data_IF_022822187939
#
_entry.id   IF_022822187939
#
_cell.length_a   1.000
_cell.length_b   1.000
_cell.length_c   1.000
_cell.angle_alpha   90.00
_cell.angle_beta   90.00
_cell.angle_gamma   90.00
#
_symmetry.space_group_name_H-M   'P 1'
#
loop_
_entity.id
_entity.type
_entity.pdbx_description
1 polymer ?
#
# COMPACT_ATOMS: atom_id res chain seq x y z
N UNK A 1 16.93 -6.14 -10.86
CA UNK A 1 16.36 -5.52 -12.24
C UNK A 1 14.76 -5.06 -11.17
N UNK A 2 14.22 -3.95 -11.54
CA UNK A 2 13.13 -3.27 -10.92
C UNK A 2 12.07 -4.20 -11.17
N UNK A 3 10.80 -4.60 -10.67
CA UNK A 3 9.67 -5.30 -10.76
C UNK A 3 9.08 -4.77 -11.96
N UNK A 4 8.73 -5.73 -12.96
CA UNK A 4 7.83 -5.19 -14.05
C UNK A 4 6.45 -4.48 -13.07
N UNK A 5 5.85 -4.07 -14.02
CA UNK A 5 4.31 -3.09 -13.76
C UNK A 5 3.66 -4.56 -13.32
N UNK A 6 3.38 -5.24 -14.19
CA UNK A 6 2.35 -6.20 -14.25
C UNK A 6 3.17 -7.13 -12.58
N UNK A 7 3.99 -7.40 -11.97
CA UNK A 7 4.65 -7.87 -10.44
C UNK A 7 3.95 -6.44 -9.34
N UNK A 8 4.53 -5.72 -9.48
CA UNK A 8 3.56 -4.56 -9.13
C UNK A 8 2.45 -4.56 -8.66
N UNK A 9 1.47 -4.49 -9.78
CA UNK A 9 0.40 -4.62 -10.17
C UNK A 9 -0.16 -5.72 -9.30
N UNK A 10 0.42 -6.89 -9.07
CA UNK A 10 0.31 -8.29 -8.39
C UNK A 10 0.21 -7.78 -6.92
N UNK A 11 1.32 -7.37 -6.32
CA UNK A 11 1.72 -6.72 -5.01
C UNK A 11 0.50 -5.59 -4.66
N UNK A 12 -0.08 -4.90 -5.36
CA UNK A 12 -0.47 -3.92 -5.00
C UNK A 12 -2.20 -4.37 -4.64
N UNK A 13 -2.64 -5.58 -5.59
CA UNK A 13 -3.58 -6.79 -5.63
C UNK A 13 -3.67 -7.55 -4.38
N UNK A 14 -2.79 -8.01 -3.79
CA UNK A 14 -2.40 -8.48 -2.33
C UNK A 14 -2.94 -7.42 -1.42
N UNK A 15 -1.78 -5.90 -1.50
CA UNK A 15 -2.33 -4.82 -0.64
C UNK A 15 -2.98 -4.63 -0.25
N UNK A 16 -4.00 -4.25 -1.43
CA UNK A 16 -5.63 -4.14 -0.82
C UNK A 16 -6.51 -5.33 -0.53
N UNK A 17 -6.45 -6.66 -0.86
CA UNK A 17 -6.66 -7.75 -0.39
C UNK A 17 -6.34 -7.53 1.41
N UNK A 18 -5.52 -7.41 1.83
CA UNK A 18 -5.24 -7.22 2.99
C UNK A 18 -5.34 -6.14 4.05
N UNK A 19 -5.15 -5.24 3.73
CA UNK A 19 -5.85 -3.56 4.23
C UNK A 19 -7.22 -4.11 4.67
N UNK A 20 -8.36 -4.29 4.40
CA UNK A 20 -9.67 -4.48 5.10
C UNK A 20 -9.63 -5.49 6.17
N UNK A 21 -8.75 -6.22 6.00
CA UNK A 21 -8.52 -7.53 6.97
C UNK A 21 -7.41 -6.82 8.32
N UNK A 22 -6.72 -5.94 7.83
CA UNK A 22 -5.57 -5.24 8.87
C UNK A 22 -6.46 -4.36 9.78
N UNK A 23 -7.54 -3.51 8.65
CA UNK A 23 -8.69 -2.30 9.45
C UNK A 23 -9.60 -3.38 10.56
N UNK A 24 -9.98 -4.86 9.94
CA UNK A 24 -10.65 -5.23 10.99
C UNK A 24 -9.59 -6.05 12.53
N UNK A 25 -8.58 -6.10 12.25
CA UNK A 25 -8.04 -6.46 13.28
C UNK A 25 -7.16 -6.07 14.15
N UNK A 26 -7.06 -4.38 13.67
CA UNK A 26 -6.39 -3.29 14.37
C UNK A 26 -7.60 -2.52 15.21
N UNK A 27 -7.62 -2.50 16.71
CA UNK A 27 -8.46 -1.89 17.06
C UNK A 27 -7.98 -0.27 16.79
N UNK A 28 -6.33 0.09 16.49
CA UNK A 28 -6.18 1.46 16.35
C UNK A 28 -5.53 2.09 15.27
N UNK A 29 -5.87 2.67 14.55
CA UNK A 29 -5.53 3.41 13.04
C UNK A 29 -3.99 3.58 13.22
N UNK A 30 -3.10 3.80 14.91
CA UNK A 30 -2.44 3.86 14.66
C UNK A 30 -1.19 2.16 14.62
N UNK A 31 -1.87 1.89 14.81
CA UNK A 31 -1.52 0.12 14.54
C UNK A 31 -1.63 -0.24 12.98
N UNK A 32 -2.34 0.31 12.71
CA UNK A 32 -2.66 0.02 10.97
C UNK A 32 -1.17 0.70 10.34
N UNK A 33 -1.01 1.94 9.89
CA UNK A 33 -0.05 2.19 9.58
C UNK A 33 1.23 1.85 9.74
N UNK A 34 2.31 1.37 10.63
CA UNK A 34 3.11 0.71 11.14
C UNK A 34 2.79 -0.78 9.99
N UNK A 35 1.80 -1.58 10.49
CA UNK A 35 1.77 -2.82 9.45
C UNK A 35 1.61 -2.74 7.86
N UNK A 36 0.60 -1.72 7.76
CA UNK A 36 0.52 -1.16 6.13
C UNK A 36 1.84 -0.81 5.91
N UNK A 37 2.43 0.17 6.06
CA UNK A 37 3.83 0.41 5.27
C UNK A 37 4.96 -0.73 5.39
N UNK A 38 5.02 -1.49 6.27
CA UNK A 38 6.01 -3.03 6.67
C UNK A 38 5.41 -4.09 4.96
N UNK A 39 4.22 -4.19 4.59
CA UNK A 39 3.77 -4.48 3.00
C UNK A 39 3.85 -2.92 2.10
N UNK A 40 3.89 -2.35 2.18
CA UNK A 40 3.83 -0.86 1.36
C UNK A 40 5.48 -0.74 0.68
N UNK A 41 6.68 -0.53 1.90
CA UNK A 41 7.43 -0.26 1.99
C UNK A 41 8.46 -1.10 0.83
N UNK A 42 8.16 -2.64 0.81
CA UNK A 42 8.91 -3.42 -0.02
C UNK A 42 8.48 -3.39 -2.10
N UNK A 43 7.01 -2.84 -2.20
CA UNK A 43 6.66 -2.26 -2.87
C UNK A 43 7.07 -1.04 -4.02
N UNK A 44 7.26 0.08 -2.85
CA UNK A 44 7.66 0.86 -3.70
C UNK A 44 9.46 0.90 -3.79
N UNK A 45 10.25 0.21 -2.82
CA UNK A 45 11.58 -0.29 -3.04
C UNK A 45 11.24 -1.01 -4.72
N UNK A 46 10.75 -1.87 -4.93
CA UNK A 46 10.45 -2.79 -5.90
C UNK A 46 10.47 -2.01 -7.28
N UNK A 47 9.23 -0.75 -6.72
CA UNK A 47 8.81 -0.23 -7.84
C UNK A 47 10.14 0.54 -9.25
N UNK A 48 11.17 0.91 -8.22
CA UNK A 48 12.30 2.28 -8.75
C UNK A 48 11.62 3.48 -8.56
N UNK A 49 12.63 4.37 -8.73
CA UNK A 49 12.19 5.52 -9.12
C UNK A 49 11.06 6.32 -10.50
N UNK A 50 10.99 5.00 -11.55
CA UNK A 50 10.05 5.52 -12.52
C UNK A 50 9.01 4.91 -12.06
N UNK A 51 8.17 3.98 -12.09
CA UNK A 51 7.23 3.87 -11.26
C UNK A 51 6.93 3.60 -9.76
N UNK A 52 7.80 4.94 -8.93
CA UNK A 52 7.25 5.24 -7.79
C UNK A 52 5.64 5.76 -7.57
N UNK A 53 6.11 6.89 -8.72
CA UNK A 53 4.73 7.67 -8.45
C UNK A 53 3.57 7.06 -9.02
N UNK A 54 3.75 6.28 -9.55
CA UNK A 54 2.15 5.21 -9.99
C UNK A 54 1.95 4.40 -9.19
N UNK A 55 2.81 3.59 -7.95
CA UNK A 55 2.86 3.00 -7.22
C UNK A 55 2.02 3.68 -5.70
N UNK A 56 2.65 5.02 -5.54
CA UNK A 56 2.25 5.71 -4.58
C UNK A 56 0.50 5.96 -4.67
N UNK A 57 0.42 6.82 -6.25
CA UNK A 57 -0.75 6.41 -6.24
C UNK A 57 -1.76 5.60 -6.42
N UNK A 58 -1.50 4.16 -6.57
CA UNK A 58 -2.57 3.01 -6.24
C UNK A 58 -2.65 3.14 -4.68
N UNK A 59 -1.45 3.09 -3.97
CA UNK A 59 -1.89 3.34 -2.62
C UNK A 59 -2.70 3.72 -1.65
N UNK A 60 -2.65 5.17 -2.41
CA UNK A 60 -3.39 5.88 -1.84
C UNK A 60 -4.97 6.15 -2.65
N UNK A 61 -4.76 5.39 -3.81
CA UNK A 61 -6.48 4.34 -4.58
C UNK A 61 -7.29 3.99 -3.39
N UNK A 62 -6.49 3.25 -3.11
CA UNK A 62 -6.50 1.62 -2.15
C UNK A 62 -6.84 2.24 -0.46
N UNK A 63 -6.03 3.14 -0.16
CA UNK A 63 -6.34 4.06 1.20
C UNK A 63 -7.69 4.24 1.28
N UNK A 64 -8.07 5.01 0.02
CA UNK A 64 -9.31 6.03 -0.36
C UNK A 64 -10.42 4.79 -0.49
N UNK A 65 -10.62 4.06 -1.34
CA UNK A 65 -11.25 3.03 -1.27
C UNK A 65 -12.40 2.32 0.30
N UNK A 66 -11.21 2.64 0.91
CA UNK A 66 -11.21 1.60 2.43
C UNK A 66 -11.69 2.75 3.26
N UNK A 67 -11.92 4.23 2.80
CA UNK A 67 -12.15 5.15 3.88
C UNK A 67 -10.75 5.57 4.53
N UNK A 68 -9.85 5.03 4.51
CA UNK A 68 -9.01 4.84 5.40
C UNK A 68 -8.07 6.73 4.24
N UNK A 69 -8.18 8.35 4.90
CA UNK A 69 -7.30 9.03 5.05
C UNK A 69 -5.64 8.53 5.54
N UNK A 70 -4.67 8.94 4.98
CA UNK A 70 -3.77 9.02 5.33
C UNK A 70 -3.62 10.66 6.41
N UNK A 71 -2.42 10.27 8.06
CA UNK A 71 -2.44 11.48 8.22
C UNK A 71 -1.31 12.24 7.54
N UNK A 72 -2.37 13.67 7.31
CA UNK A 72 -1.92 14.75 6.77
C UNK A 72 -0.32 15.22 7.36
N UNK A 73 0.76 14.68 7.00
CA UNK A 73 2.26 14.88 7.68
C UNK A 73 2.65 16.13 7.87
#
# INVERSE_FOLDING_TARGET
>A
MPSTRDQLQAHLDALHAQVPQLLNGSDDRDEFWPAFASLADPILEAAGPDDYDWVSSQITGILQLNDVSPPEA
#
